data_IF_722538311656
#
_entry.id   IF_722538311656
#
_cell.length_a   1.000
_cell.length_b   1.000
_cell.length_c   1.000
_cell.angle_alpha   90.00
_cell.angle_beta   90.00
_cell.angle_gamma   90.00
#
_symmetry.space_group_name_H-M   'P 1'
#
loop_
_entity.id
_entity.type
_entity.pdbx_description
1 polymer ?
#
# COMPACT_ATOMS: atom_id res chain seq x y z
N UNK A 1 19.23 8.94 -19.05
CA UNK A 1 18.35 10.01 -18.12
C UNK A 1 18.09 10.98 -18.65
N UNK A 2 16.84 10.77 -19.52
CA UNK A 2 16.20 11.64 -20.13
C UNK A 2 14.96 11.46 -20.34
N UNK A 3 13.72 11.94 -19.48
CA UNK A 3 12.71 11.82 -19.52
C UNK A 3 11.99 12.84 -18.51
N UNK A 4 11.72 14.28 -18.94
CA UNK A 4 11.12 14.54 -18.14
C UNK A 4 11.12 15.22 -16.73
N UNK A 5 11.70 16.82 -16.23
CA UNK A 5 11.80 16.55 -14.98
C UNK A 5 10.25 17.61 -14.53
N UNK A 6 9.27 17.00 -13.79
CA UNK A 6 8.64 17.67 -13.71
C UNK A 6 8.71 18.38 -12.42
N UNK A 7 7.22 18.72 -11.45
CA UNK A 7 7.39 19.60 -10.52
C UNK A 7 8.11 19.21 -9.19
N UNK A 8 7.71 17.54 -8.71
CA UNK A 8 8.81 17.25 -7.80
C UNK A 8 9.91 16.74 -8.30
N UNK A 9 10.72 16.77 -9.37
CA UNK A 9 11.78 16.63 -9.49
C UNK A 9 11.94 15.42 -10.03
N UNK A 10 13.55 14.75 -10.26
CA UNK A 10 13.76 13.43 -10.18
C UNK A 10 13.11 12.69 -9.59
N UNK A 11 12.56 11.24 -10.01
CA UNK A 11 12.39 10.19 -8.97
C UNK A 11 13.31 9.85 -8.11
N UNK A 12 12.76 9.39 -6.81
CA UNK A 12 14.19 9.08 -5.51
C UNK A 12 13.66 7.65 -5.42
N UNK A 13 12.44 7.13 -5.80
CA UNK A 13 11.80 5.53 -5.41
C UNK A 13 12.80 4.77 -6.04
N UNK A 14 12.80 3.51 -5.56
CA UNK A 14 13.61 2.10 -5.94
C UNK A 14 12.92 1.47 -6.98
N UNK A 15 11.50 2.08 -7.63
CA UNK A 15 11.20 1.74 -8.75
C UNK A 15 10.57 2.87 -9.25
N UNK A 16 10.25 2.77 -10.79
CA UNK A 16 10.07 3.30 -11.90
C UNK A 16 9.36 2.71 -12.84
N UNK A 17 7.94 2.99 -12.83
CA UNK A 17 6.94 1.82 -13.86
C UNK A 17 7.26 1.97 -15.15
N UNK A 18 6.26 1.54 -15.93
CA UNK A 18 5.93 1.61 -17.32
C UNK A 18 5.65 2.66 -18.24
N UNK A 19 4.98 3.47 -17.15
CA UNK A 19 4.34 4.94 -17.45
C UNK A 19 5.12 6.07 -18.12
N UNK A 20 4.99 6.58 -19.30
CA UNK A 20 5.83 7.94 -19.03
C UNK A 20 6.09 8.67 -18.53
N UNK A 21 6.65 9.16 -17.31
CA UNK A 21 6.99 10.34 -16.00
C UNK A 21 6.48 11.53 -17.20
N UNK A 22 5.52 12.24 -16.48
CA UNK A 22 5.14 13.86 -16.53
C UNK A 22 4.76 14.30 -18.25
N UNK A 23 3.89 12.79 -18.92
CA UNK A 23 3.51 13.19 -20.36
C UNK A 23 2.38 13.99 -20.19
N UNK A 24 1.49 13.57 -19.55
CA UNK A 24 0.11 14.28 -19.43
C UNK A 24 -0.10 15.64 -18.76
N UNK A 25 0.86 16.01 -17.46
CA UNK A 25 0.60 16.56 -16.53
C UNK A 25 2.09 16.85 -15.97
N UNK A 26 2.42 18.47 -15.69
CA UNK A 26 3.57 18.55 -14.91
C UNK A 26 3.70 18.25 -13.55
N UNK A 27 2.52 18.23 -13.11
CA UNK A 27 2.30 18.29 -11.28
C UNK A 27 2.34 16.32 -11.04
N UNK A 28 1.78 15.62 -12.10
CA UNK A 28 1.89 14.16 -11.60
C UNK A 28 2.58 13.71 -12.82
N UNK A 29 3.15 12.45 -11.81
CA UNK A 29 4.48 12.13 -12.70
C UNK A 29 3.72 10.90 -13.73
N UNK A 30 3.53 10.09 -12.85
CA UNK A 30 2.29 8.54 -13.65
C UNK A 30 0.61 9.47 -13.43
N UNK A 31 0.41 9.75 -14.59
CA UNK A 31 -1.01 9.82 -14.41
C UNK A 31 -2.24 8.86 -14.25
N UNK A 32 -2.01 7.98 -15.34
CA UNK A 32 -3.25 6.81 -15.46
C UNK A 32 -2.87 5.86 -14.39
N UNK A 33 -1.72 5.66 -13.72
CA UNK A 33 -1.68 5.07 -12.60
C UNK A 33 -1.87 5.58 -11.25
N UNK A 34 -1.57 7.05 -11.06
CA UNK A 34 -2.30 8.12 -10.03
C UNK A 34 -3.72 7.77 -10.41
N UNK A 35 -4.32 8.33 -11.35
CA UNK A 35 -5.97 8.14 -11.28
C UNK A 35 -6.66 6.67 -11.12
N UNK A 36 -6.11 5.65 -11.70
CA UNK A 36 -6.13 4.42 -10.88
C UNK A 36 -6.30 4.02 -10.00
N UNK A 37 -5.50 4.53 -9.15
CA UNK A 37 -5.43 4.63 -7.48
C UNK A 37 -6.45 4.87 -6.68
N UNK A 38 -7.15 6.06 -7.40
CA UNK A 38 -8.59 6.44 -6.66
C UNK A 38 -9.88 5.27 -6.87
N UNK A 39 -9.45 4.45 -7.09
CA UNK A 39 -10.61 3.62 -7.23
C UNK A 39 -10.90 2.48 -6.06
N UNK A 40 -9.09 2.25 -5.54
CA UNK A 40 -8.88 1.57 -4.41
C UNK A 40 -9.52 2.62 -3.58
N UNK A 41 -9.26 3.83 -3.17
CA UNK A 41 -9.67 4.54 -2.02
C UNK A 41 -11.02 4.76 -2.18
N UNK A 42 -11.98 4.77 -3.24
CA UNK A 42 -13.56 4.79 -3.46
C UNK A 42 -13.88 3.75 -3.37
N UNK A 43 -12.98 2.53 -3.59
CA UNK A 43 -13.97 0.87 -3.26
C UNK A 43 -13.50 0.87 -2.03
N UNK A 44 -12.47 1.08 -1.29
CA UNK A 44 -12.03 0.72 0.07
C UNK A 44 -12.93 1.73 1.30
N UNK A 45 -13.23 2.83 0.92
CA UNK A 45 -14.14 3.45 1.58
C UNK A 45 -15.87 3.75 1.47
N UNK A 46 -16.15 2.99 0.95
CA UNK A 46 -17.77 2.73 -0.43
C UNK A 46 -17.70 1.27 0.66
N UNK A 47 -16.53 -0.12 0.61
CA UNK A 47 -16.67 -1.36 1.10
C UNK A 47 -16.96 -0.91 2.99
N UNK A 48 -16.33 -0.12 3.20
CA UNK A 48 -16.38 0.34 5.10
C UNK A 48 -17.53 0.47 5.59
N UNK A 49 -18.25 1.86 4.69
CA UNK A 49 -19.54 2.89 4.81
C UNK A 49 -20.47 1.45 4.63
N UNK A 50 -20.69 1.03 3.63
CA UNK A 50 -21.91 0.26 3.25
C UNK A 50 -22.39 -0.96 4.35
N UNK A 51 -21.27 -1.58 5.21
CA UNK A 51 -20.98 -2.42 6.11
C UNK A 51 -21.21 -2.10 7.54
N UNK A 52 -22.11 -1.25 7.92
CA UNK A 52 -21.82 -0.75 9.35
C UNK A 52 -22.13 -1.73 10.47
N UNK A 53 -22.93 -3.07 9.99
CA UNK A 53 -22.94 -3.79 11.00
C UNK A 53 -22.22 -5.34 11.11
N UNK A 54 -21.14 -5.09 10.46
CA UNK A 54 -20.43 -6.10 9.93
C UNK A 54 -19.41 -6.26 10.94
N UNK A 55 -18.63 -6.78 11.16
CA UNK A 55 -17.61 -7.59 12.46
C UNK A 55 -16.56 -6.09 12.05
N UNK A 56 -16.21 -5.31 13.13
CA UNK A 56 -15.34 -4.27 12.73
C UNK A 56 -13.66 -4.99 11.97
N UNK A 57 -13.29 -5.73 12.13
CA UNK A 57 -12.29 -6.85 11.49
C UNK A 57 -12.45 -6.48 9.96
N UNK A 58 -14.11 -6.59 9.62
CA UNK A 58 -13.82 -6.61 7.65
C UNK A 58 -13.75 -4.56 7.57
N UNK A 59 -14.65 -4.03 8.64
CA UNK A 59 -14.32 -2.44 7.75
C UNK A 59 -12.88 -2.17 8.25
N UNK A 60 -12.29 -2.72 8.96
CA UNK A 60 -10.61 -2.26 9.41
C UNK A 60 -9.68 -2.88 7.81
N UNK A 61 -10.06 -3.95 6.87
CA UNK A 61 -9.36 -4.45 6.04
C UNK A 61 -9.66 -3.63 4.99
N UNK A 62 -11.40 -3.05 4.76
CA UNK A 62 -12.06 -2.27 3.19
C UNK A 62 -11.00 -0.21 3.85
N UNK A 63 -10.77 -0.36 4.87
CA UNK A 63 -10.02 0.74 5.47
C UNK A 63 -8.59 1.04 4.55
N UNK A 64 -8.47 -0.16 5.04
CA UNK A 64 -6.46 -0.50 4.69
C UNK A 64 -6.37 -0.75 3.21
N UNK A 65 -7.41 -1.26 2.62
CA UNK A 65 -7.26 -0.89 1.38
C UNK A 65 -7.56 0.49 0.24
N UNK A 66 -8.43 1.56 1.51
CA UNK A 66 -8.39 2.88 0.91
C UNK A 66 -6.74 3.29 0.86
N UNK A 67 -6.41 3.26 2.55
CA UNK A 67 -4.85 3.49 2.55
C UNK A 67 -4.24 3.18 1.85
N UNK A 68 -4.00 1.92 1.54
CA UNK A 68 -3.18 1.57 0.02
C UNK A 68 -2.94 2.36 -1.50
N UNK A 69 -4.65 2.29 -1.52
CA UNK A 69 -4.84 3.61 -2.24
C UNK A 69 -4.47 5.33 -2.38
N UNK A 70 -4.59 5.59 -0.69
CA UNK A 70 -4.00 7.29 -1.01
C UNK A 70 -2.53 6.94 -1.09
N UNK A 71 -1.55 5.59 -0.63
CA UNK A 71 -0.45 5.62 -0.83
C UNK A 71 -0.14 5.54 -2.43
N UNK A 72 -0.67 4.44 -2.78
CA UNK A 72 -0.35 4.27 -4.35
C UNK A 72 -0.71 5.77 -4.86
N UNK A 73 -1.82 6.63 -5.24
CA UNK A 73 -1.77 7.88 -5.60
C UNK A 73 -0.87 8.79 -5.05
N UNK A 74 -0.24 9.07 -4.05
CA UNK A 74 0.63 9.80 -3.45
C UNK A 74 2.42 9.00 -4.53
N UNK A 75 2.28 8.14 -4.34
CA UNK A 75 3.57 7.19 -4.77
C UNK A 75 3.72 7.25 -6.58
N UNK A 76 2.54 7.28 -7.30
CA UNK A 76 2.79 7.34 -8.81
C UNK A 76 2.56 8.81 -8.92
N UNK A 77 1.62 9.91 -7.83
CA UNK A 77 1.61 11.12 -8.67
C UNK A 77 3.28 11.94 -8.45
N UNK A 78 4.12 11.06 -7.32
CA UNK A 78 5.31 12.07 -7.16
C UNK A 78 6.68 11.69 -7.67
N UNK A 79 7.00 9.64 -7.27
CA UNK A 79 8.01 9.06 -7.97
C UNK A 79 8.43 9.03 -6.49
N UNK A 80 8.25 9.44 -5.41
CA UNK A 80 9.16 10.03 -4.32
C UNK A 80 9.18 8.65 -3.06
N UNK A 81 10.58 8.18 -2.53
CA UNK A 81 10.81 6.89 -2.17
C UNK A 81 9.93 7.20 -0.60
N UNK A 82 9.71 8.27 -0.02
CA UNK A 82 8.75 8.30 1.16
C UNK A 82 6.89 7.76 0.85
N UNK A 83 6.70 8.17 -0.23
CA UNK A 83 5.30 8.15 -1.04
C UNK A 83 5.87 6.85 -1.19
N UNK A 84 6.49 6.09 -1.76
CA UNK A 84 6.62 4.58 -2.26
C UNK A 84 6.23 3.75 -0.39
N UNK A 85 7.17 3.92 0.07
CA UNK A 85 6.60 3.59 1.50
C UNK A 85 5.31 3.79 2.45
N UNK A 86 4.27 4.53 1.61
CA UNK A 86 3.20 4.62 1.86
C UNK A 86 2.51 3.59 1.09
N UNK A 87 2.71 3.63 0.15
CA UNK A 87 2.49 2.85 -1.08
C UNK A 87 2.39 0.98 -0.04
N UNK A 88 3.72 0.32 -0.39
CA UNK A 88 4.21 -0.57 -0.22
C UNK A 88 4.09 -1.12 1.46
N UNK A 89 3.98 -0.37 2.24
CA UNK A 89 3.96 -0.36 3.51
C UNK A 89 2.37 -1.01 4.56
N UNK A 90 1.59 0.04 3.97
CA UNK A 90 0.39 -0.30 4.21
C UNK A 90 -0.04 -1.88 3.16
N UNK A 91 0.38 -2.49 2.17
CA UNK A 91 0.28 -3.12 1.57
C UNK A 91 0.68 -4.22 2.48
N UNK A 92 1.23 -4.75 2.92
CA UNK A 92 1.77 -5.76 4.22
C UNK A 92 0.82 -6.04 5.54
N UNK A 93 0.10 -4.74 5.50
CA UNK A 93 -0.33 -4.45 6.97
C UNK A 93 -2.31 -5.15 5.73
N UNK A 94 -2.84 -4.93 5.03
CA UNK A 94 -3.90 -5.08 4.22
C UNK A 94 -3.78 -6.20 4.17
N UNK A 95 -2.81 -6.88 3.49
CA UNK A 95 -2.66 -8.67 3.22
C UNK A 95 -2.93 -9.55 4.98
N UNK A 96 -2.00 -8.94 5.32
CA UNK A 96 -2.07 -9.62 6.89
C UNK A 96 -3.40 -9.35 7.53
N UNK A 97 -4.50 -8.53 7.39
CA UNK A 97 -5.71 -8.22 8.13
C UNK A 97 -6.90 -8.94 7.54
N UNK A 98 -6.53 -9.08 5.86
CA UNK A 98 -7.12 -9.88 4.95
C UNK A 98 -7.34 -11.56 5.13
N UNK A 99 -5.58 -12.02 5.24
CA UNK A 99 -5.46 -13.53 5.96
C UNK A 99 -6.39 -13.47 7.39
N UNK A 100 -5.81 -12.54 8.41
CA UNK A 100 -6.65 -12.62 9.79
C UNK A 100 -8.39 -12.63 9.64
N UNK A 101 -9.07 -12.39 8.42
CA UNK A 101 -10.34 -12.61 8.50
C UNK A 101 -10.54 -14.30 8.27
N UNK A 102 -9.67 -14.40 6.89
CA UNK A 102 -9.87 -15.39 6.04
C UNK A 102 -10.18 -16.70 7.39
N UNK A 103 -8.63 -16.67 8.23
CA UNK A 103 -8.34 -17.91 9.39
C UNK A 103 -9.30 -17.89 10.28
N UNK A 104 -9.56 -16.47 10.94
CA UNK A 104 -10.62 -16.58 12.33
C UNK A 104 -12.26 -17.03 11.31
N UNK A 105 -12.45 -16.58 10.19
CA UNK A 105 -13.64 -17.23 9.75
C UNK A 105 -13.55 -19.07 9.56
N UNK A 106 -12.59 -19.37 8.98
CA UNK A 106 -12.15 -20.90 9.06
C UNK A 106 -11.81 -21.03 10.06
N UNK A 107 -11.38 -20.91 10.59
CA UNK A 107 -10.98 -21.65 12.21
C UNK A 107 -11.97 -20.72 13.42
N UNK A 108 -12.78 -20.79 13.74
CA UNK A 108 -13.39 -19.85 14.78
C UNK A 108 -12.51 -19.93 15.97
N UNK A 109 -12.47 -21.39 16.48
CA UNK A 109 -11.60 -21.04 18.17
C UNK A 109 -10.17 -20.94 18.08
N UNK A 110 -9.82 -20.16 17.13
CA UNK A 110 -7.83 -19.65 17.06
C UNK A 110 -7.70 -18.81 18.21
N UNK A 111 -6.85 -18.90 18.71
CA UNK A 111 -6.47 -18.17 20.18
C UNK A 111 -5.82 -17.03 20.23
N UNK A 112 -6.35 -15.60 20.82
CA UNK A 112 -5.54 -14.52 21.15
C UNK A 112 -4.61 -14.56 20.40
N UNK A 113 -3.53 -15.77 20.12
CA UNK A 113 -1.99 -15.19 20.24
C UNK A 113 -1.68 -15.30 18.49
N UNK A 114 -2.73 -15.59 18.15
CA UNK A 114 -2.83 -15.76 16.25
C UNK A 114 -2.91 -14.31 15.70
N UNK A 115 -3.45 -13.28 16.49
CA UNK A 115 -3.46 -11.99 15.56
C UNK A 115 -2.51 -11.10 16.64
N UNK A 116 -1.91 -11.64 17.65
CA UNK A 116 -0.60 -11.08 17.79
C UNK A 116 0.74 -11.32 17.21
N UNK A 117 0.75 -12.65 16.72
CA UNK A 117 1.97 -12.98 16.45
C UNK A 117 1.96 -12.37 15.18
N UNK A 118 1.16 -12.67 13.92
CA UNK A 118 0.47 -12.15 12.84
C UNK A 118 1.00 -10.51 12.64
N UNK A 119 0.58 -9.46 14.07
CA UNK A 119 1.07 -7.99 14.20
C UNK A 119 2.60 -7.61 13.98
N UNK A 120 2.76 -8.81 14.92
CA UNK A 120 4.37 -8.71 15.29
C UNK A 120 5.19 -8.69 14.02
N UNK A 121 4.74 -9.84 13.40
CA UNK A 121 5.63 -10.42 12.28
C UNK A 121 5.56 -9.14 11.10
N UNK A 122 4.03 -8.89 10.47
CA UNK A 122 4.06 -7.76 9.93
C UNK A 122 4.68 -6.26 10.53
N UNK A 123 4.94 -5.80 11.77
CA UNK A 123 5.68 -4.58 12.34
C UNK A 123 6.98 -4.76 12.04
N UNK A 124 7.82 -6.75 12.59
CA UNK A 124 8.81 -6.88 12.08
C UNK A 124 9.44 -6.63 10.35
N UNK A 125 8.46 -6.80 9.40
CA UNK A 125 8.37 -6.62 8.31
C UNK A 125 8.56 -5.24 7.91
N UNK A 126 7.51 -4.32 8.46
CA UNK A 126 7.18 -2.75 8.37
C UNK A 126 8.79 -2.21 8.70
N UNK A 127 9.31 -2.58 10.08
CA UNK A 127 10.55 -2.10 10.47
C UNK A 127 11.93 -2.19 9.40
N UNK A 128 11.94 -3.87 9.04
CA UNK A 128 12.84 -3.94 8.22
C UNK A 128 12.90 -3.28 7.07
N UNK A 129 12.03 -3.07 6.15
CA UNK A 129 11.84 -2.64 4.80
C UNK A 129 11.72 -1.19 5.43
N UNK A 130 11.43 -0.13 6.08
CA UNK A 130 11.59 1.19 6.17
C UNK A 130 12.75 1.66 6.51
N UNK A 131 13.93 0.44 7.10
CA UNK A 131 14.95 0.54 7.83
C UNK A 131 16.05 0.69 6.68
N UNK A 132 15.65 -0.04 5.41
CA UNK A 132 16.80 -0.68 4.27
C UNK A 132 16.24 0.74 3.14
N UNK A 133 17.23 0.44 1.88
CA UNK A 133 17.02 1.37 1.09
C UNK A 133 17.77 0.59 0.03
N UNK A 134 17.03 0.94 -1.65
CA UNK A 134 17.76 0.37 -2.47
C UNK A 134 17.57 -0.88 -3.03
N UNK A 135 18.26 -1.75 -3.41
CA UNK A 135 18.03 -3.46 -4.18
C UNK A 135 17.42 -4.35 -2.38
N UNK A 136 17.80 -3.42 -1.73
CA UNK A 136 17.68 -4.24 -0.24
C UNK A 136 16.31 -4.24 0.10
N UNK A 137 16.07 -2.87 0.56
CA UNK A 137 14.55 -2.44 0.57
C UNK A 137 13.55 -3.03 -0.52
N UNK A 138 13.87 -3.16 -1.96
CA UNK A 138 13.08 -3.96 -2.93
C UNK A 138 12.73 -5.59 -2.76
N UNK A 139 13.96 -6.08 -2.19
CA UNK A 139 14.12 -7.46 -2.39
C UNK A 139 13.16 -7.98 -1.11
N UNK A 140 13.44 -7.07 0.38
CA UNK A 140 12.85 -7.37 1.42
C UNK A 140 11.21 -7.11 1.50
N UNK A 141 10.84 -5.79 0.38
CA UNK A 141 9.32 -6.13 0.57
C UNK A 141 8.70 -7.13 -0.41
N UNK A 142 9.30 -7.33 -1.30
CA UNK A 142 8.76 -8.10 -2.22
C UNK A 142 8.70 -9.96 -2.29
N UNK A 143 9.58 -10.22 -1.06
CA UNK A 143 10.19 -12.00 -0.59
C UNK A 143 9.07 -11.94 0.87
N UNK A 144 8.51 -11.12 1.26
CA UNK A 144 8.28 -11.52 2.60
C UNK A 144 6.50 -11.43 2.39
#
# INVERSE_FOLDING_TARGET
>A
MSGYTGYWGGATSSVDWCETNYEYNFYVAEMFNTFSSLAMVIIGELGAWFHPRSEYRYRLAFRLIAIVGWGSLLFHGTLKYETQMLDELPMCWAASMIFYCLIVNKYPKVGRWFPILLSAYTALVTSLVSLSSGKLQFYLFHLT
#
